data_IF_113683265693
#
_entry.id   IF_113683265693
#
_cell.length_a   1.000
_cell.length_b   1.000
_cell.length_c   1.000
_cell.angle_alpha   90.00
_cell.angle_beta   90.00
_cell.angle_gamma   90.00
#
_symmetry.space_group_name_H-M   'P 1'
#
loop_
_entity.id
_entity.type
_entity.pdbx_description
1 polymer ?
#
# COMPACT_ATOMS: atom_id res chain seq x y z
N UNK A 1 -10.60 -9.60 13.68
CA UNK A 1 -10.62 -8.96 12.23
C UNK A 1 -11.50 -8.64 10.97
N UNK A 2 -12.14 -7.72 11.17
CA UNK A 2 -13.40 -7.75 10.02
C UNK A 2 -13.30 -6.57 9.14
N UNK A 3 -13.75 -6.37 7.83
CA UNK A 3 -14.03 -5.44 7.23
C UNK A 3 -14.20 -3.65 7.64
N UNK A 4 -13.27 -2.99 7.38
CA UNK A 4 -13.31 -1.46 7.91
C UNK A 4 -15.32 -1.54 7.90
N UNK A 5 -15.65 -1.03 9.09
CA UNK A 5 -16.93 -0.41 8.61
C UNK A 5 -17.27 1.41 8.42
N UNK A 6 -18.45 0.94 7.29
CA UNK A 6 -19.03 2.14 6.44
C UNK A 6 -18.99 3.32 7.59
N UNK A 7 -18.12 4.03 6.31
CA UNK A 7 -18.19 5.64 6.80
C UNK A 7 -19.08 6.45 5.50
N UNK A 8 -20.14 7.12 6.55
CA UNK A 8 -21.36 7.76 5.52
C UNK A 8 -22.32 6.99 5.05
N UNK A 9 -22.31 5.69 5.02
CA UNK A 9 -22.83 4.71 3.91
C UNK A 9 -22.25 3.88 3.02
N UNK A 10 -20.98 4.25 3.06
CA UNK A 10 -19.72 3.85 1.87
C UNK A 10 -18.63 3.73 2.90
N UNK A 11 -18.41 2.00 1.97
CA UNK A 11 -16.76 1.17 2.48
C UNK A 11 -15.77 2.17 1.76
N UNK A 12 -15.21 2.47 3.26
CA UNK A 12 -14.01 3.58 3.28
C UNK A 12 -12.50 2.37 1.85
N UNK A 13 -12.15 3.52 1.14
CA UNK A 13 -11.15 3.15 0.33
C UNK A 13 -9.88 3.19 1.28
N UNK A 14 -8.95 2.05 1.26
CA UNK A 14 -8.18 1.91 1.90
C UNK A 14 -7.00 1.74 1.06
N UNK A 15 -5.35 2.33 0.88
CA UNK A 15 -4.65 2.07 0.10
C UNK A 15 -4.11 0.37 0.01
N UNK A 16 -3.83 0.16 -0.98
CA UNK A 16 -3.34 -1.01 -1.45
C UNK A 16 -2.06 -1.32 -1.59
N UNK A 17 -1.35 -1.93 -0.89
CA UNK A 17 0.14 -1.99 -0.78
C UNK A 17 0.59 -3.26 -1.55
N UNK A 18 1.26 -3.45 -2.40
CA UNK A 18 1.65 -4.73 -3.41
C UNK A 18 3.15 -4.84 -3.18
N UNK A 19 3.77 -5.72 -3.12
CA UNK A 19 5.21 -5.67 -2.81
C UNK A 19 5.31 -6.97 -3.87
N UNK A 20 6.73 -5.86 -4.72
CA UNK A 20 7.05 -6.56 -6.13
C UNK A 20 8.71 -6.61 -5.96
N UNK A 21 9.25 -8.13 -6.42
CA UNK A 21 10.58 -8.07 -6.75
C UNK A 21 10.82 -7.66 -7.72
N UNK A 22 11.89 -6.81 -8.09
CA UNK A 22 12.84 -6.30 -9.75
C UNK A 22 14.04 -7.40 -9.96
N UNK A 23 14.48 -7.31 -11.04
CA UNK A 23 15.32 -7.57 -11.47
C UNK A 23 16.23 -6.94 -11.79
N UNK A 24 17.57 -6.24 -11.25
CA UNK A 24 18.53 -5.69 -11.24
C UNK A 24 18.81 -5.70 -12.62
N UNK A 25 18.65 -3.82 -13.83
CA UNK A 25 18.87 -3.45 -14.92
C UNK A 25 20.49 -3.84 -15.37
N UNK A 26 21.07 -3.69 -14.55
CA UNK A 26 22.75 -3.82 -14.82
C UNK A 26 23.54 -5.00 -14.40
N UNK A 27 22.46 -6.39 -14.00
CA UNK A 27 22.69 -7.48 -13.53
C UNK A 27 23.29 -8.00 -14.79
N UNK A 28 24.65 -8.91 -14.50
CA UNK A 28 25.20 -9.81 -15.99
C UNK A 28 24.07 -11.42 -15.90
N UNK A 29 23.56 -11.60 -15.04
CA UNK A 29 22.05 -12.85 -15.04
C UNK A 29 20.99 -12.83 -15.41
N UNK A 30 20.68 -11.74 -16.12
CA UNK A 30 18.95 -11.22 -16.02
C UNK A 30 18.18 -12.24 -15.86
N UNK A 31 18.50 -13.72 -17.30
CA UNK A 31 17.70 -14.55 -17.16
C UNK A 31 17.37 -15.40 -16.29
N UNK A 32 18.72 -15.94 -15.35
CA UNK A 32 18.79 -16.55 -14.29
C UNK A 32 17.74 -16.26 -13.33
N UNK A 33 18.20 -14.64 -12.74
CA UNK A 33 17.36 -13.82 -11.84
C UNK A 33 15.60 -14.40 -12.07
N UNK A 34 15.02 -13.80 -13.42
CA UNK A 34 13.87 -14.00 -14.15
C UNK A 34 13.59 -15.02 -13.40
N UNK A 35 14.02 -16.43 -14.18
CA UNK A 35 13.69 -17.65 -13.94
C UNK A 35 13.55 -18.17 -11.89
N UNK A 36 14.49 -17.34 -11.52
CA UNK A 36 14.54 -17.79 -9.76
C UNK A 36 13.12 -16.99 -9.43
N UNK A 37 12.82 -15.80 -9.86
CA UNK A 37 11.56 -14.75 -9.54
C UNK A 37 10.14 -15.63 -9.49
N UNK A 38 10.23 -16.14 -11.01
CA UNK A 38 9.22 -17.00 -11.73
C UNK A 38 8.60 -18.51 -10.76
N UNK A 39 10.31 -18.98 -10.06
CA UNK A 39 9.84 -20.25 -9.09
C UNK A 39 9.76 -19.50 -8.35
N UNK A 40 10.25 -18.42 -7.57
CA UNK A 40 9.32 -17.95 -6.52
C UNK A 40 7.88 -17.36 -6.35
N UNK A 41 7.46 -16.77 -7.57
CA UNK A 41 6.07 -16.60 -7.47
C UNK A 41 4.75 -17.66 -8.00
N UNK A 42 5.56 -19.11 -8.65
CA UNK A 42 4.61 -19.90 -8.73
C UNK A 42 4.66 -20.76 -7.93
N UNK A 43 5.58 -21.19 -7.17
CA UNK A 43 5.83 -22.13 -5.97
C UNK A 43 5.66 -21.72 -4.76
N UNK A 44 6.15 -20.12 -4.37
CA UNK A 44 6.51 -19.87 -3.15
C UNK A 44 5.28 -18.70 -2.20
N UNK A 45 4.18 -19.35 -3.00
CA UNK A 45 2.86 -18.78 -2.42
C UNK A 45 2.49 -18.84 -0.94
N UNK A 46 2.63 -20.26 -0.46
CA UNK A 46 2.11 -21.12 0.76
C UNK A 46 3.61 -20.66 1.42
N UNK A 47 5.02 -20.80 0.86
CA UNK A 47 5.83 -20.21 1.66
C UNK A 47 5.79 -18.90 2.27
N UNK A 48 5.78 -18.39 1.54
CA UNK A 48 5.38 -16.59 2.09
C UNK A 48 4.38 -16.05 3.22
N UNK A 49 3.07 -17.09 2.34
CA UNK A 49 2.16 -16.75 3.66
C UNK A 49 2.23 -17.75 4.89
N UNK A 50 2.57 -18.73 5.04
CA UNK A 50 3.44 -19.37 6.30
C UNK A 50 4.36 -18.95 7.14
N UNK A 51 5.09 -17.89 6.62
CA UNK A 51 6.71 -17.58 7.18
C UNK A 51 6.16 -16.49 7.67
N UNK A 52 5.39 -15.52 6.75
CA UNK A 52 5.62 -14.10 6.48
C UNK A 52 3.72 -13.37 7.28
N UNK A 53 2.86 -14.20 7.35
CA UNK A 53 1.14 -14.12 6.97
C UNK A 53 1.08 -13.15 5.79
N UNK A 54 1.64 -12.92 5.05
CA UNK A 54 1.94 -11.84 3.72
C UNK A 54 0.76 -12.54 2.64
N UNK A 55 -0.43 -12.28 1.91
CA UNK A 55 -1.54 -12.82 1.03
C UNK A 55 -0.60 -12.78 -0.26
N UNK A 56 -0.62 -13.95 -0.87
CA UNK A 56 -0.17 -13.69 -1.83
C UNK A 56 -1.31 -12.91 -2.86
N UNK A 57 -0.76 -12.78 -4.52
CA UNK A 57 -1.35 -12.09 -5.10
C UNK A 57 -1.70 -12.84 -6.05
N UNK A 58 -1.76 -13.89 -6.33
CA UNK A 58 -2.25 -15.08 -7.40
C UNK A 58 -3.32 -15.61 -7.64
N UNK A 59 -4.22 -14.98 -8.46
CA UNK A 59 -5.80 -15.42 -8.74
C UNK A 59 -5.60 -16.84 -7.91
N UNK A 60 -6.95 -17.22 -7.36
CA UNK A 60 -7.45 -18.33 -7.15
C UNK A 60 -6.66 -18.90 -5.85
N UNK A 61 -5.64 -18.00 -5.48
CA UNK A 61 -5.15 -18.46 -3.71
C UNK A 61 -6.14 -18.16 -2.56
N UNK A 62 -6.82 -19.34 -1.63
CA UNK A 62 -7.23 -19.51 -1.18
C UNK A 62 -6.52 -20.22 0.16
N UNK A 63 -7.28 -19.45 1.51
CA UNK A 63 -6.99 -19.87 2.72
C UNK A 63 -8.02 -19.92 3.95
N UNK A 64 -7.76 -20.81 4.68
CA UNK A 64 -8.73 -20.96 5.67
C UNK A 64 -8.89 -19.93 6.75
N UNK A 65 -8.11 -19.23 6.89
CA UNK A 65 -7.70 -18.30 8.04
C UNK A 65 -8.62 -17.33 7.60
N UNK A 66 -9.55 -17.00 8.92
CA UNK A 66 -10.68 -15.95 8.71
C UNK A 66 -10.39 -14.63 8.59
N UNK A 67 -8.83 -14.16 9.54
CA UNK A 67 -8.55 -13.29 9.69
C UNK A 67 -7.85 -12.28 8.22
N UNK A 68 -7.26 -13.52 7.42
CA UNK A 68 -6.74 -13.27 6.17
C UNK A 68 -8.09 -13.47 4.68
N UNK A 69 -9.02 -13.59 5.51
CA UNK A 69 -10.26 -13.36 4.58
C UNK A 69 -10.59 -12.23 4.39
N UNK A 70 -10.78 -11.75 5.48
CA UNK A 70 -11.33 -10.88 6.27
C UNK A 70 -10.17 -8.96 5.31
N UNK A 71 -8.76 -9.83 5.27
CA UNK A 71 -8.36 -8.66 4.66
C UNK A 71 -7.80 -8.13 3.00
N UNK A 72 -8.71 -9.97 2.27
CA UNK A 72 -8.10 -10.19 0.99
C UNK A 72 -10.06 -9.23 0.42
N UNK A 73 -11.00 -9.22 1.30
CA UNK A 73 -12.50 -9.00 1.60
C UNK A 73 -12.28 -7.03 1.08
N UNK A 74 -11.39 -7.21 1.85
CA UNK A 74 -11.10 -5.05 2.10
C UNK A 74 -10.06 -4.89 0.72
N UNK A 75 -9.21 -5.59 0.49
CA UNK A 75 -8.21 -5.57 -0.61
C UNK A 75 -8.88 -5.73 -2.17
N UNK A 76 -10.50 -5.42 -2.12
CA UNK A 76 -10.99 -5.88 -3.41
C UNK A 76 -11.49 -4.40 -3.58
N UNK A 77 -12.13 -3.45 -2.79
CA UNK A 77 -12.08 -2.38 -2.45
C UNK A 77 -10.79 -1.37 -2.28
N UNK A 78 -9.91 -1.88 -2.52
CA UNK A 78 -8.75 -0.89 -1.95
C UNK A 78 -7.99 -0.17 -3.02
N UNK A 79 -7.11 1.39 -2.90
CA UNK A 79 -7.02 2.01 -4.10
C UNK A 79 -5.28 1.42 -4.20
N UNK A 80 -5.00 0.99 -5.11
CA UNK A 80 -3.43 1.16 -5.11
C UNK A 80 -2.59 2.68 -4.88
N UNK A 81 -1.41 2.12 -3.93
CA UNK A 81 -1.27 3.43 -3.66
C UNK A 81 -0.24 3.78 -4.72
N UNK A 82 -0.18 5.08 -4.79
CA UNK A 82 0.37 6.09 -6.22
C UNK A 82 2.30 5.28 -5.76
N UNK A 83 2.60 4.96 -7.26
CA UNK A 83 3.63 5.17 -7.24
C UNK A 83 4.78 5.45 -8.11
N UNK A 84 4.09 6.80 -8.00
CA UNK A 84 4.96 7.85 -8.99
C UNK A 84 6.02 8.56 -8.23
N UNK A 85 6.75 9.41 -8.50
CA UNK A 85 7.84 9.78 -7.60
C UNK A 85 7.29 11.07 -6.71
N UNK A 86 6.47 11.87 -7.07
CA UNK A 86 5.49 12.70 -6.50
C UNK A 86 5.25 12.49 -5.56
N UNK A 87 4.57 10.88 -4.82
CA UNK A 87 4.16 10.83 -4.25
C UNK A 87 5.37 10.89 -3.05
N UNK A 88 6.42 11.37 -2.87
CA UNK A 88 7.38 11.11 -2.06
C UNK A 88 6.99 12.77 -1.04
N UNK A 89 6.80 13.42 -1.69
CA UNK A 89 6.22 15.25 -1.29
C UNK A 89 4.80 15.10 -0.59
N UNK A 90 4.51 14.13 -0.63
CA UNK A 90 3.27 13.64 0.11
C UNK A 90 3.18 13.39 1.94
N UNK A 91 4.07 12.46 1.87
CA UNK A 91 3.89 11.77 3.65
C UNK A 91 4.32 12.50 4.59
N UNK A 92 5.59 13.56 4.46
CA UNK A 92 5.96 14.52 5.81
C UNK A 92 4.66 15.80 6.17
N UNK A 93 4.31 16.53 5.34
CA UNK A 93 3.18 17.41 4.81
C UNK A 93 1.84 16.76 5.72
N UNK A 94 1.26 15.63 5.16
CA UNK A 94 0.24 15.04 5.82
C UNK A 94 0.53 14.49 7.02
N UNK A 95 1.58 13.93 7.39
CA UNK A 95 2.03 13.48 8.89
C UNK A 95 1.85 14.90 9.77
N UNK A 96 2.81 16.14 9.63
CA UNK A 96 2.31 17.02 10.42
C UNK A 96 1.38 17.93 10.55
N UNK A 97 0.80 17.85 9.31
CA UNK A 97 -0.52 18.69 8.98
C UNK A 97 -1.57 18.02 9.90
N UNK A 98 -1.85 16.69 9.91
CA UNK A 98 -2.73 15.72 10.47
C UNK A 98 -2.41 15.91 12.04
N UNK A 99 -1.25 15.93 12.86
CA UNK A 99 -0.94 16.17 13.92
C UNK A 99 -0.96 17.12 14.76
N UNK A 100 -0.85 18.69 14.02
CA UNK A 100 -1.45 19.75 14.46
C UNK A 100 -3.00 19.80 14.47
N UNK A 101 -3.96 19.18 13.21
CA UNK A 101 -5.31 18.99 13.39
C UNK A 101 -5.27 18.47 14.71
N UNK A 102 -5.54 16.89 14.80
CA UNK A 102 -5.92 16.27 15.95
C UNK A 102 -5.31 16.82 17.39
N UNK A 103 -4.40 17.52 17.66
CA UNK A 103 -3.71 18.50 18.46
C UNK A 103 -4.71 19.27 19.24
N UNK A 104 -5.88 20.12 17.92
CA UNK A 104 -6.13 21.54 18.36
C UNK A 104 -5.64 22.43 17.59
N UNK A 105 -4.31 22.22 17.45
CA UNK A 105 -3.58 23.63 16.95
C UNK A 105 -3.70 24.17 15.91
N UNK A 106 -4.71 23.87 14.60
CA UNK A 106 -5.08 24.24 13.49
C UNK A 106 -6.34 23.61 13.26
N UNK A 107 -7.54 24.04 13.05
CA UNK A 107 -8.73 23.50 12.29
C UNK A 107 -8.27 23.20 10.57
N UNK A 108 -9.40 22.01 10.50
CA UNK A 108 -9.67 21.37 9.16
C UNK A 108 -9.32 21.76 8.14
N UNK A 109 -9.79 23.15 7.94
CA UNK A 109 -9.91 24.05 6.48
C UNK A 109 -8.12 24.42 6.19
N UNK A 110 -7.90 24.98 7.39
CA UNK A 110 -5.99 24.99 7.79
C UNK A 110 -5.27 23.45 7.14
N UNK A 111 -5.67 22.48 7.71
CA UNK A 111 -4.91 21.19 7.92
C UNK A 111 -4.34 21.08 6.10
N UNK A 112 -5.39 21.23 5.30
CA UNK A 112 -6.53 20.92 4.12
C UNK A 112 -5.57 21.66 3.38
N UNK A 113 -5.58 23.40 3.62
CA UNK A 113 -4.85 24.29 2.64
C UNK A 113 -3.10 23.97 2.69
N UNK A 114 -2.63 23.70 3.98
CA UNK A 114 -1.31 23.39 4.20
C UNK A 114 -0.48 22.12 3.50
N UNK A 115 -1.39 21.50 3.38
CA UNK A 115 -1.25 19.85 2.77
C UNK A 115 -1.06 20.62 1.26
N UNK A 116 -2.11 20.70 0.84
CA UNK A 116 -2.34 21.06 -0.90
C UNK A 116 -1.00 22.04 -1.26
N UNK A 117 -0.74 22.98 -0.30
CA UNK A 117 0.16 23.79 -0.71
C UNK A 117 1.87 23.33 -0.72
N UNK A 118 2.02 23.02 0.62
CA UNK A 118 3.30 21.71 0.80
C UNK A 118 3.76 20.73 0.09
N UNK A 119 2.64 19.83 -0.66
CA UNK A 119 2.83 18.98 -1.70
C UNK A 119 3.21 19.82 -2.66
N UNK A 120 2.61 20.86 -3.43
CA UNK A 120 2.81 21.17 -4.54
C UNK A 120 4.34 21.83 -4.60
N UNK A 121 4.72 22.52 -3.50
CA UNK A 121 5.90 23.20 -3.33
C UNK A 121 6.85 22.21 -3.42
N UNK A 122 6.82 20.89 -2.07
CA UNK A 122 7.69 19.55 -2.62
C UNK A 122 8.13 18.79 -4.21
N UNK A 123 6.83 18.80 -5.27
CA UNK A 123 6.89 18.52 -5.91
C UNK A 123 7.69 19.64 -7.41
N UNK A 124 8.21 20.86 -6.60
CA UNK A 124 8.83 21.48 -7.74
C UNK A 124 10.06 21.44 -7.35
N UNK A 125 10.67 21.06 -6.73
CA UNK A 125 12.08 20.72 -5.94
C UNK A 125 12.43 19.64 -6.90
#
# INVERSE_FOLDING_TARGET
>A
VIPMPTLNGKVPQTFLGVQTAFVNENSKNKDIAWKLMEEFVNKGQDIVYKTGSRIPVAKGYTVDDEYTKAFMEQAKVAMPMPNIVEVQAMWEPAGNNLKLLTSGQIDAKTAGKNIVDQVKEGIKQ
#
